data_IF_975209638058
#
_entry.id   IF_975209638058
#
_cell.length_a   1.000
_cell.length_b   1.000
_cell.length_c   1.000
_cell.angle_alpha   90.00
_cell.angle_beta   90.00
_cell.angle_gamma   90.00
#
_symmetry.space_group_name_H-M   'P 1'
#
loop_
_entity.id
_entity.type
_entity.pdbx_description
1 polymer ?
#
# COMPACT_ATOMS: atom_id res chain seq x y z
N UNK A 1 2.67 26.48 14.38
CA UNK A 1 3.01 26.45 15.50
C UNK A 1 3.00 24.96 15.86
N UNK A 2 4.36 24.57 16.42
CA UNK A 2 4.52 22.94 16.98
C UNK A 2 3.95 22.88 18.04
N UNK A 3 4.03 21.40 17.79
CA UNK A 3 2.97 20.34 18.65
C UNK A 3 3.96 20.50 20.05
N UNK A 4 5.43 21.16 20.19
CA UNK A 4 6.25 21.08 21.61
C UNK A 4 6.58 21.97 22.58
N UNK A 5 4.95 22.76 22.13
CA UNK A 5 4.70 23.67 23.51
C UNK A 5 3.66 22.98 24.69
N UNK A 6 3.65 21.81 24.27
CA UNK A 6 2.32 21.23 25.18
C UNK A 6 2.97 20.31 25.82
N UNK A 7 4.33 19.90 26.25
CA UNK A 7 4.81 19.08 27.01
C UNK A 7 5.55 19.86 28.01
N UNK A 8 5.76 21.44 28.30
CA UNK A 8 6.31 21.42 29.48
C UNK A 8 5.32 22.36 30.29
N UNK A 9 4.27 22.42 30.13
CA UNK A 9 2.99 22.75 31.03
C UNK A 9 2.54 21.49 32.36
N UNK A 10 3.10 20.59 32.56
CA UNK A 10 3.12 19.23 33.33
C UNK A 10 3.58 19.63 34.58
N UNK A 11 4.96 20.24 34.69
CA UNK A 11 5.75 20.74 35.90
C UNK A 11 5.54 21.89 36.66
N UNK A 12 5.17 22.86 36.34
CA UNK A 12 5.32 24.04 37.19
C UNK A 12 3.83 24.39 37.54
N UNK A 13 3.12 23.92 38.88
CA UNK A 13 2.50 24.45 39.68
C UNK A 13 2.08 25.02 40.96
N UNK A 14 3.27 25.72 41.82
CA UNK A 14 3.13 26.39 42.92
C UNK A 14 4.55 26.88 42.79
N UNK A 15 4.28 28.33 43.22
CA UNK A 15 3.98 29.61 43.88
C UNK A 15 3.88 31.01 43.61
N UNK A 16 4.08 32.16 43.39
CA UNK A 16 2.64 32.74 43.87
C UNK A 16 2.85 34.46 43.69
N UNK A 17 1.38 35.70 43.44
CA UNK A 17 2.00 36.88 43.21
C UNK A 17 0.84 37.59 42.49
N UNK A 18 0.12 38.05 43.95
CA UNK A 18 -0.93 39.30 43.31
C UNK A 18 -1.34 40.08 42.17
N UNK A 19 -2.71 40.06 42.16
CA UNK A 19 -3.59 41.35 41.90
C UNK A 19 -4.56 41.73 40.46
N UNK A 20 -6.04 42.03 40.74
CA UNK A 20 -6.14 42.69 41.78
C UNK A 20 -7.93 42.53 40.28
N UNK A 21 -9.16 42.33 41.76
CA UNK A 21 -10.51 42.70 41.37
C UNK A 21 -11.58 41.38 40.26
N UNK A 22 -12.39 41.23 41.47
CA UNK A 22 -13.89 41.70 41.69
C UNK A 22 -14.64 41.14 41.04
N UNK A 23 -15.45 39.88 41.34
CA UNK A 23 -16.83 39.69 42.02
C UNK A 23 -17.48 38.69 41.84
N UNK A 24 -18.28 38.58 43.62
CA UNK A 24 -19.12 38.04 43.56
C UNK A 24 -19.73 36.57 43.39
N UNK A 25 -19.72 35.52 43.67
CA UNK A 25 -20.90 34.68 44.52
C UNK A 25 -20.20 33.97 45.65
N UNK A 26 -21.04 33.55 46.76
CA UNK A 26 -20.85 32.69 47.54
C UNK A 26 -21.22 31.47 47.66
N UNK A 27 -21.09 30.37 48.71
CA UNK A 27 -21.89 29.64 49.39
C UNK A 27 -20.28 28.98 50.38
N UNK A 28 -20.44 28.52 51.18
CA UNK A 28 -20.18 27.56 51.94
C UNK A 28 -19.47 26.01 51.62
N UNK A 29 -18.83 25.17 52.43
CA UNK A 29 -18.63 25.40 54.24
C UNK A 29 -17.63 24.36 54.55
N UNK A 30 -16.85 24.84 55.17
CA UNK A 30 -16.17 24.13 57.21
C UNK A 30 -15.63 22.90 56.93
N UNK A 31 -14.50 22.37 57.38
CA UNK A 31 -13.90 22.32 57.89
C UNK A 31 -12.84 20.57 57.70
N UNK A 32 -12.00 19.38 58.25
CA UNK A 32 -11.49 20.57 59.94
C UNK A 32 -10.01 18.81 59.72
N UNK A 33 -9.45 18.92 59.85
CA UNK A 33 -8.50 18.27 60.71
C UNK A 33 -7.03 18.31 60.50
N UNK A 34 -6.17 18.55 61.68
CA UNK A 34 -4.74 18.58 62.10
C UNK A 34 -4.51 17.05 62.18
N UNK A 35 -3.27 16.51 61.46
CA UNK A 35 -2.63 15.85 62.56
C UNK A 35 -0.76 16.37 62.22
N UNK A 36 -0.33 15.95 63.28
CA UNK A 36 1.07 16.94 63.76
C UNK A 36 2.01 15.69 63.49
N UNK A 37 3.50 15.81 63.35
CA UNK A 37 4.78 15.32 63.90
C UNK A 37 6.34 15.81 63.72
N UNK A 38 6.82 16.65 63.91
CA UNK A 38 8.35 16.25 64.49
C UNK A 38 9.42 16.00 63.24
N UNK A 39 10.55 17.31 63.39
CA UNK A 39 11.90 17.15 63.61
C UNK A 39 12.59 16.07 63.76
N UNK A 40 13.74 15.71 62.84
CA UNK A 40 14.78 15.44 63.76
C UNK A 40 16.31 16.01 62.72
N UNK A 41 16.84 16.71 63.42
CA UNK A 41 18.06 16.83 62.56
C UNK A 41 19.90 16.59 62.30
N UNK A 42 20.82 16.15 61.91
CA UNK A 42 21.64 16.49 61.52
C UNK A 42 22.79 15.23 60.58
N UNK A 43 23.57 15.98 59.70
CA UNK A 43 24.33 16.77 59.90
C UNK A 43 25.79 16.13 59.24
N UNK A 44 26.13 17.16 58.00
CA UNK A 44 27.67 17.44 58.32
C UNK A 44 27.93 17.96 56.42
N UNK A 45 28.03 18.73 55.94
CA UNK A 45 29.49 20.32 56.50
C UNK A 45 30.43 20.38 55.09
N UNK A 46 29.88 21.90 55.11
CA UNK A 46 30.26 22.06 53.26
C UNK A 46 32.00 22.02 53.39
N UNK A 47 32.36 21.93 52.16
CA UNK A 47 33.72 22.96 52.02
C UNK A 47 33.80 23.53 50.72
N UNK A 48 33.72 24.84 50.66
CA UNK A 48 33.53 25.41 49.46
C UNK A 48 35.48 25.63 49.20
N UNK A 49 35.38 25.32 47.90
CA UNK A 49 36.51 25.61 46.75
C UNK A 49 36.82 25.12 45.82
N UNK A 50 35.89 25.19 44.45
CA UNK A 50 36.11 25.12 43.26
C UNK A 50 35.21 25.91 41.93
N UNK A 51 34.91 26.95 42.24
CA UNK A 51 34.32 27.85 41.09
C UNK A 51 35.33 27.84 40.12
N UNK A 52 35.29 26.42 39.28
CA UNK A 52 35.37 26.65 37.80
C UNK A 52 34.70 26.41 36.90
N UNK A 53 34.14 26.94 36.33
CA UNK A 53 33.68 27.16 34.65
C UNK A 53 33.01 26.12 34.05
N UNK A 54 31.54 26.34 34.80
CA UNK A 54 30.56 25.53 33.83
C UNK A 54 30.28 26.98 32.63
N UNK A 55 31.22 26.82 31.83
CA UNK A 55 31.30 27.62 30.32
C UNK A 55 32.23 27.29 29.74
N UNK A 56 31.76 25.72 29.02
CA UNK A 56 31.67 25.06 28.12
C UNK A 56 30.82 23.91 28.01
N UNK A 57 29.85 23.22 27.02
CA UNK A 57 30.01 23.55 25.74
C UNK A 57 28.09 23.74 25.30
N UNK A 58 27.77 25.37 25.14
CA UNK A 58 26.19 25.09 24.60
C UNK A 58 26.72 25.37 23.38
N UNK A 59 26.81 24.12 22.59
CA UNK A 59 26.67 24.18 21.08
C UNK A 59 27.51 22.96 20.32
N UNK A 60 28.16 21.98 21.16
CA UNK A 60 29.06 20.48 20.75
C UNK A 60 27.67 19.81 20.58
N UNK A 61 27.27 19.64 19.49
CA UNK A 61 26.19 18.03 19.03
C UNK A 61 27.22 17.26 19.88
N UNK A 62 26.53 16.54 20.22
CA UNK A 62 27.10 15.11 21.40
C UNK A 62 27.18 14.36 20.18
N UNK A 63 28.71 13.72 20.21
CA UNK A 63 29.18 12.97 19.52
C UNK A 63 28.37 11.66 19.03
N UNK A 64 28.27 11.12 17.63
CA UNK A 64 27.54 10.03 17.56
C UNK A 64 27.99 8.79 18.18
N UNK A 65 27.46 7.75 19.02
CA UNK A 65 28.35 6.80 19.12
C UNK A 65 27.65 5.56 19.12
N UNK A 66 28.71 4.28 18.45
CA UNK A 66 28.18 3.22 17.88
C UNK A 66 28.21 2.57 19.12
N UNK A 67 27.34 1.75 19.28
CA UNK A 67 27.60 0.21 20.21
C UNK A 67 28.49 -0.57 20.52
N UNK A 68 29.10 -1.13 21.20
CA UNK A 68 30.46 -1.36 21.44
C UNK A 68 30.41 -2.92 20.13
N UNK A 69 29.31 -3.58 20.08
CA UNK A 69 29.09 -4.54 19.04
C UNK A 69 28.88 -4.06 17.64
N UNK A 70 28.31 -2.88 17.37
CA UNK A 70 28.15 -2.24 16.00
C UNK A 70 29.57 -1.34 15.50
N UNK A 71 30.34 -1.10 16.21
CA UNK A 71 31.94 -0.70 16.38
C UNK A 71 32.69 -2.08 16.20
N UNK A 72 33.04 -3.09 16.58
CA UNK A 72 33.31 -3.96 16.38
C UNK A 72 33.22 -4.45 15.06
N UNK A 73 31.43 -4.67 14.74
CA UNK A 73 31.69 -5.38 13.28
C UNK A 73 31.84 -4.13 12.25
N UNK A 74 32.21 -2.73 12.30
CA UNK A 74 32.11 -1.55 11.42
C UNK A 74 33.61 -1.81 10.89
N UNK A 75 34.54 -1.84 12.35
CA UNK A 75 36.07 -1.84 12.01
C UNK A 75 36.09 -2.87 11.16
N UNK A 76 35.79 -4.55 11.59
CA UNK A 76 36.17 -5.68 10.68
C UNK A 76 35.74 -5.04 9.34
N UNK A 77 34.68 -4.59 8.53
CA UNK A 77 34.54 -4.34 7.80
C UNK A 77 35.41 -3.50 7.37
N UNK A 78 35.64 -2.20 7.67
CA UNK A 78 36.44 -1.04 7.31
C UNK A 78 37.92 -1.42 7.01
N UNK A 79 38.42 -2.24 7.86
CA UNK A 79 39.39 -2.70 7.78
C UNK A 79 40.14 -3.65 6.60
N UNK A 80 39.04 -4.69 6.14
CA UNK A 80 38.59 -5.30 4.97
C UNK A 80 38.79 -4.90 3.86
N UNK A 81 37.83 -3.78 4.06
CA UNK A 81 37.57 -2.61 2.65
C UNK A 81 39.03 -2.07 2.55
N UNK A 82 39.71 -1.51 3.81
CA UNK A 82 40.79 -0.56 3.50
C UNK A 82 42.01 -1.67 3.11
N UNK A 83 41.70 -2.55 3.39
CA UNK A 83 42.99 -3.41 2.60
C UNK A 83 43.30 -3.89 1.33
N UNK A 84 41.76 -4.20 1.00
CA UNK A 84 41.70 -4.07 -0.40
C UNK A 84 41.81 -3.28 -1.44
N UNK A 85 41.09 -2.31 -1.19
CA UNK A 85 41.56 -1.00 -1.77
C UNK A 85 43.16 -0.89 -1.86
N UNK A 86 43.73 -0.47 -1.07
CA UNK A 86 45.34 -0.04 -0.81
C UNK A 86 46.10 -1.14 -1.75
N UNK A 87 45.61 -2.37 -2.00
CA UNK A 87 45.93 -3.74 -2.28
C UNK A 87 46.80 -4.48 -1.52
N UNK A 88 47.06 -4.09 -0.32
CA UNK A 88 47.96 -4.52 0.87
C UNK A 88 47.14 -5.89 1.62
N UNK A 89 46.53 -6.61 1.13
CA UNK A 89 45.66 -7.74 1.34
C UNK A 89 46.46 -9.16 0.39
N UNK A 90 47.64 -9.12 0.87
CA UNK A 90 48.24 -10.32 0.05
C UNK A 90 48.13 -11.93 0.01
N UNK A 91 47.19 -11.94 1.08
CA UNK A 91 46.65 -13.69 1.14
C UNK A 91 45.56 -13.49 0.59
N UNK A 92 44.84 -12.72 -0.12
CA UNK A 92 43.42 -12.84 -0.67
C UNK A 92 42.14 -12.78 0.42
N UNK A 93 42.56 -12.25 1.12
CA UNK A 93 41.74 -12.92 2.23
C UNK A 93 40.64 -12.30 2.50
N UNK A 94 40.16 -11.51 2.06
CA UNK A 94 38.74 -10.36 1.83
C UNK A 94 38.83 -10.87 0.55
N UNK A 95 37.63 -11.80 -0.23
CA UNK A 95 37.18 -12.04 -1.06
C UNK A 95 35.72 -11.08 -1.06
N UNK A 96 35.08 -10.84 -1.85
CA UNK A 96 34.05 -9.79 -2.25
C UNK A 96 32.90 -10.34 -1.56
N UNK A 97 32.83 -11.93 -1.65
CA UNK A 97 31.44 -12.44 -0.87
C UNK A 97 31.36 -12.22 0.46
N UNK A 98 33.08 -12.53 0.94
CA UNK A 98 33.34 -11.78 2.74
C UNK A 98 32.95 -10.63 2.92
N UNK A 99 33.12 -9.81 2.15
CA UNK A 99 33.53 -8.33 2.27
C UNK A 99 31.60 -7.79 2.02
N UNK A 100 30.90 -8.37 1.24
CA UNK A 100 29.53 -8.08 1.06
C UNK A 100 28.65 -8.80 2.28
N UNK A 101 28.99 -9.58 3.05
CA UNK A 101 28.83 -10.37 4.04
C UNK A 101 28.67 -9.99 5.71
N UNK A 102 29.93 -8.95 5.97
CA UNK A 102 30.61 -8.03 6.57
C UNK A 102 29.90 -7.12 6.51
N UNK A 103 29.56 -6.78 5.80
CA UNK A 103 29.07 -5.48 5.09
C UNK A 103 27.02 -5.53 5.67
N UNK A 104 26.12 -6.46 5.22
CA UNK A 104 25.30 -7.46 5.64
C UNK A 104 25.15 -7.55 7.05
N UNK A 105 25.84 -7.73 8.07
CA UNK A 105 26.15 -8.17 9.55
C UNK A 105 26.36 -6.65 9.88
N UNK A 106 26.71 -6.02 9.64
CA UNK A 106 27.05 -4.53 10.03
C UNK A 106 25.42 -4.10 9.84
N UNK A 107 24.85 -3.78 8.99
CA UNK A 107 23.38 -3.46 8.77
C UNK A 107 22.32 -4.13 9.40
N UNK A 108 22.60 -5.02 9.69
CA UNK A 108 21.61 -5.76 10.67
C UNK A 108 21.58 -5.21 11.79
N UNK A 109 23.25 -5.24 12.11
CA UNK A 109 22.95 -5.06 13.60
C UNK A 109 23.11 -3.31 14.15
N UNK A 110 22.68 -2.76 12.82
CA UNK A 110 22.24 -1.41 13.18
C UNK A 110 20.67 -1.48 13.36
N UNK A 111 20.45 -2.78 13.17
CA UNK A 111 18.66 -2.80 13.28
C UNK A 111 18.23 -3.78 15.13
N UNK A 112 19.40 -4.55 14.68
CA UNK A 112 18.91 -5.60 15.98
C UNK A 112 20.12 -5.13 17.12
N UNK A 113 19.40 -3.75 17.83
CA UNK A 113 20.10 -3.25 18.94
C UNK A 113 18.55 -2.96 19.89
N UNK A 114 19.15 -3.40 21.33
CA UNK A 114 17.50 -2.69 22.19
C UNK A 114 18.08 -0.93 22.96
N UNK A 115 17.24 -0.42 22.99
CA UNK A 115 17.56 1.51 23.57
C UNK A 115 16.89 0.89 24.72
N UNK A 116 18.20 0.78 25.58
CA UNK A 116 18.79 0.92 27.56
C UNK A 116 18.47 1.95 27.80
N UNK A 117 18.71 3.31 27.60
CA UNK A 117 18.49 4.65 28.15
C UNK A 117 17.66 5.38 27.57
N UNK A 118 16.70 5.20 26.52
CA UNK A 118 15.66 5.72 26.18
C UNK A 118 15.91 6.74 25.17
N UNK A 119 16.90 7.02 24.98
CA UNK A 119 17.68 7.92 23.61
C UNK A 119 17.70 7.02 21.97
N UNK A 120 16.42 7.15 21.67
CA UNK A 120 16.14 6.90 20.51
C UNK A 120 17.41 7.31 19.01
N UNK A 121 17.64 8.76 19.54
CA UNK A 121 18.61 9.18 18.98
C UNK A 121 20.07 9.36 18.31
N UNK A 122 20.40 8.11 19.56
CA UNK A 122 21.46 7.40 19.32
C UNK A 122 21.65 6.21 17.69
N UNK A 123 20.78 6.06 17.71
CA UNK A 123 20.42 5.10 16.34
C UNK A 123 20.84 5.73 15.04
N UNK A 124 21.81 5.05 14.39
CA UNK A 124 21.81 5.35 13.00
C UNK A 124 20.83 5.41 12.09
N UNK A 125 19.65 4.32 12.13
CA UNK A 125 18.79 4.22 11.48
C UNK A 125 17.76 5.39 11.63
N UNK A 126 17.71 5.88 12.83
CA UNK A 126 16.66 6.87 12.94
C UNK A 126 17.40 8.14 12.67
N UNK A 127 18.49 8.09 12.85
CA UNK A 127 19.03 9.63 12.40
C UNK A 127 19.12 9.68 10.97
N UNK A 128 19.64 8.56 10.15
CA UNK A 128 19.71 8.53 8.76
C UNK A 128 17.87 9.08 8.08
N UNK A 129 16.75 8.42 8.89
CA UNK A 129 15.23 8.71 8.58
C UNK A 129 15.24 10.12 9.15
N UNK A 130 15.55 10.28 10.28
CA UNK A 130 15.29 12.11 10.44
C UNK A 130 15.74 13.20 9.26
N UNK A 131 17.18 12.56 9.06
CA UNK A 131 17.60 13.25 7.76
C UNK A 131 16.69 12.98 6.00
N UNK A 132 16.46 11.74 5.72
CA UNK A 132 14.76 12.00 4.86
C UNK A 132 13.99 12.24 4.96
N UNK A 133 13.62 13.04 6.09
CA UNK A 133 12.59 13.78 6.37
C UNK A 133 11.90 15.35 5.79
N UNK A 134 13.38 15.77 5.28
CA UNK A 134 14.07 17.12 5.06
C UNK A 134 13.84 17.47 3.34
N UNK A 135 12.65 18.43 3.30
CA UNK A 135 12.44 18.68 1.97
C UNK A 135 13.63 19.28 1.34
N UNK A 136 14.21 18.98 0.44
CA UNK A 136 15.99 19.69 0.17
C UNK A 136 15.08 20.83 -0.47
N UNK A 137 13.60 20.59 -1.64
CA UNK A 137 13.53 21.81 -2.11
C UNK A 137 13.11 23.22 -1.80
N UNK A 138 11.86 23.08 -0.64
CA UNK A 138 10.35 23.58 -0.15
C UNK A 138 11.88 24.33 1.31
N UNK A 139 12.67 23.26 1.76
CA UNK A 139 13.65 24.06 3.32
C UNK A 139 12.15 23.75 4.46
N UNK A 140 11.68 22.64 4.22
CA UNK A 140 10.54 22.09 5.27
C UNK A 140 10.56 20.67 5.65
N UNK A 141 9.39 20.67 6.34
CA UNK A 141 9.62 18.53 6.46
C UNK A 141 8.11 18.54 5.60
N UNK A 142 9.23 16.81 5.25
CA UNK A 142 7.99 15.93 4.51
C UNK A 142 6.88 15.48 5.26
N UNK A 143 5.26 16.13 4.70
CA UNK A 143 4.13 15.37 5.02
C UNK A 143 3.96 14.29 5.34
N UNK A 144 3.50 14.01 6.63
CA UNK A 144 3.45 12.41 7.26
C UNK A 144 3.08 11.80 5.59
N UNK A 145 2.16 11.87 5.27
CA UNK A 145 1.35 10.85 3.91
C UNK A 145 2.53 10.81 2.81
N UNK A 146 3.81 11.42 2.61
CA UNK A 146 4.53 11.25 1.35
C UNK A 146 5.99 10.86 2.38
N UNK A 147 6.29 11.16 3.82
CA UNK A 147 6.90 10.23 4.08
C UNK A 147 6.69 9.08 4.84
N UNK A 148 5.21 8.54 5.23
CA UNK A 148 5.20 7.02 5.83
C UNK A 148 5.99 6.04 4.75
N UNK A 149 5.60 6.08 3.26
CA UNK A 149 6.03 5.48 1.80
C UNK A 149 7.43 4.93 2.81
N UNK A 150 8.08 6.13 3.09
CA UNK A 150 9.52 5.82 3.11
C UNK A 150 9.52 5.12 4.32
N UNK A 151 9.03 4.81 5.49
CA UNK A 151 8.97 3.81 6.67
C UNK A 151 8.87 2.69 6.27
N UNK A 152 7.93 2.11 4.98
CA UNK A 152 7.57 1.08 4.76
C UNK A 152 8.62 0.51 3.60
N UNK A 153 9.38 1.17 2.73
CA UNK A 153 10.13 1.01 2.25
C UNK A 153 11.31 0.60 3.07
N UNK A 154 11.61 1.14 4.00
CA UNK A 154 12.99 0.67 5.26
C UNK A 154 12.50 -0.81 5.99
N UNK A 155 11.27 -1.09 6.01
CA UNK A 155 10.70 -2.29 7.09
C UNK A 155 10.74 -3.18 5.95
N UNK A 156 10.42 -2.83 4.41
CA UNK A 156 10.75 -4.27 3.73
C UNK A 156 12.01 -4.56 3.46
N UNK A 157 12.39 -3.64 2.86
CA UNK A 157 14.06 -3.76 2.69
C UNK A 157 14.77 -4.53 3.80
N UNK A 158 14.25 -4.30 5.18
CA UNK A 158 15.44 -4.44 6.37
C UNK A 158 14.77 -5.88 6.64
N UNK A 159 13.30 -6.77 6.21
CA UNK A 159 12.81 -7.73 5.75
C UNK A 159 13.68 -8.66 5.31
N UNK A 160 13.86 -8.09 3.74
CA UNK A 160 14.73 -8.97 2.79
C UNK A 160 16.56 -9.35 3.55
N UNK A 161 17.10 -7.97 3.99
CA UNK A 161 17.79 -8.07 4.36
C UNK A 161 18.35 -9.41 5.38
N UNK A 162 17.40 -9.17 6.59
CA UNK A 162 17.34 -10.51 7.62
C UNK A 162 17.08 -11.43 6.83
N UNK A 163 16.35 -11.60 6.42
CA UNK A 163 15.85 -13.58 5.27
C UNK A 163 17.15 -13.62 4.91
N UNK A 164 18.02 -12.29 4.17
CA UNK A 164 19.21 -13.05 3.36
C UNK A 164 20.31 -13.36 4.48
N UNK A 165 20.78 -12.82 5.38
CA UNK A 165 21.77 -12.80 6.29
C UNK A 165 21.31 -14.22 6.75
N UNK A 166 20.38 -14.48 7.47
CA UNK A 166 19.76 -16.06 7.83
C UNK A 166 19.43 -16.97 6.96
N UNK A 167 19.52 -16.67 6.11
CA UNK A 167 20.07 -17.85 4.63
C UNK A 167 21.75 -18.75 4.30
N UNK A 168 22.27 -16.99 4.60
CA UNK A 168 23.56 -17.07 4.88
C UNK A 168 24.07 -18.08 6.14
N UNK A 169 23.57 -17.64 7.32
CA UNK A 169 23.91 -18.41 8.01
C UNK A 169 23.76 -19.59 8.08
N UNK A 170 22.20 -20.32 7.57
CA UNK A 170 22.18 -21.60 7.42
C UNK A 170 23.02 -22.41 6.57
N UNK A 171 23.89 -21.52 5.45
CA UNK A 171 24.51 -22.02 4.65
C UNK A 171 25.92 -22.01 4.80
N UNK A 172 26.31 -21.64 6.03
CA UNK A 172 27.72 -21.70 7.26
C UNK A 172 26.94 -22.58 7.71
N UNK A 173 26.23 -22.74 8.40
CA UNK A 173 25.88 -24.16 9.49
C UNK A 173 26.07 -25.55 9.00
N UNK A 174 25.48 -25.42 7.84
CA UNK A 174 25.29 -26.68 6.63
C UNK A 174 27.02 -26.99 6.47
N UNK A 175 27.81 -25.98 6.07
CA UNK A 175 29.31 -25.91 5.44
C UNK A 175 29.92 -26.74 7.00
N UNK A 176 29.84 -26.19 7.33
CA UNK A 176 30.24 -26.74 9.29
C UNK A 176 30.16 -27.94 9.38
N UNK A 177 28.51 -28.33 9.73
CA UNK A 177 28.77 -30.00 9.76
C UNK A 177 28.49 -30.71 8.11
N UNK A 178 29.08 -30.00 7.07
CA UNK A 178 29.98 -30.88 6.25
C UNK A 178 31.41 -31.74 6.48
N UNK A 179 31.98 -30.48 7.65
CA UNK A 179 33.28 -31.22 7.75
C UNK A 179 33.57 -32.47 8.83
N UNK A 180 31.83 -32.82 9.32
CA UNK A 180 32.22 -34.08 10.01
C UNK A 180 31.11 -34.84 9.86
N UNK A 181 30.39 -34.98 9.03
CA UNK A 181 29.14 -35.75 8.57
C UNK A 181 28.49 -35.51 7.18
N UNK A 182 27.97 -36.76 6.33
CA UNK A 182 27.63 -36.47 5.23
C UNK A 182 26.51 -35.76 4.52
N UNK A 183 26.28 -34.95 3.67
CA UNK A 183 25.89 -34.14 2.49
C UNK A 183 24.21 -33.99 3.32
N UNK A 184 23.87 -35.22 3.18
CA UNK A 184 21.88 -35.69 3.81
C UNK A 184 22.11 -35.11 4.95
N UNK A 185 22.67 -36.05 5.95
CA UNK A 185 22.71 -35.86 7.55
C UNK A 185 23.07 -34.33 7.84
N UNK A 186 23.90 -33.74 7.28
CA UNK A 186 24.03 -32.46 7.51
C UNK A 186 23.19 -31.05 6.91
N UNK A 187 22.21 -31.52 5.70
CA UNK A 187 21.48 -30.92 5.70
C UNK A 187 20.15 -31.13 6.71
N UNK A 188 19.79 -32.25 7.64
CA UNK A 188 18.62 -32.93 8.30
C UNK A 188 19.19 -32.35 9.87
N UNK A 189 20.15 -31.94 9.92
CA UNK A 189 20.71 -31.87 11.42
C UNK A 189 21.08 -30.08 11.53
N UNK A 190 21.00 -29.50 10.69
CA UNK A 190 21.41 -27.77 10.28
C UNK A 190 20.13 -27.89 10.32
N UNK A 191 19.67 -26.28 11.25
CA UNK A 191 18.77 -25.41 11.79
C UNK A 191 17.49 -24.95 11.17
N UNK A 192 16.75 -25.20 11.09
CA UNK A 192 15.44 -24.88 10.02
C UNK A 192 15.47 -23.14 10.00
N UNK A 193 15.58 -22.86 8.49
CA UNK A 193 15.40 -21.63 7.81
C UNK A 193 14.25 -20.86 8.81
N UNK A 194 13.04 -21.19 8.79
CA UNK A 194 12.09 -20.68 9.35
C UNK A 194 12.22 -20.20 10.79
N UNK A 195 13.25 -21.10 11.75
CA UNK A 195 13.27 -20.97 13.12
C UNK A 195 14.55 -19.75 13.28
N UNK A 196 15.56 -19.85 12.62
CA UNK A 196 16.62 -18.69 12.65
C UNK A 196 15.47 -17.48 12.06
N UNK A 197 14.95 -17.30 11.41
CA UNK A 197 14.14 -16.16 11.22
C UNK A 197 13.46 -15.56 12.22
N UNK A 198 12.47 -16.89 12.41
CA UNK A 198 11.65 -16.19 13.70
C UNK A 198 12.65 -15.95 15.04
N UNK A 199 13.55 -16.28 15.21
CA UNK A 199 14.34 -15.84 16.48
C UNK A 199 14.50 -14.28 16.45
N UNK A 200 14.82 -13.72 14.62
CA UNK A 200 15.66 -12.78 14.90
C UNK A 200 13.99 -11.69 14.43
N UNK A 201 13.02 -12.24 14.01
CA UNK A 201 11.80 -11.17 13.56
C UNK A 201 11.09 -11.31 15.11
N UNK A 202 11.36 -11.94 16.00
CA UNK A 202 10.82 -11.93 16.85
C UNK A 202 11.74 -10.91 17.97
N UNK A 203 12.95 -10.84 17.93
CA UNK A 203 13.97 -10.59 18.68
C UNK A 203 13.65 -9.01 18.53
N UNK A 204 13.65 -8.19 17.06
CA UNK A 204 13.70 -7.42 16.66
C UNK A 204 12.72 -6.24 16.07
N UNK A 205 12.24 -7.72 14.86
CA UNK A 205 11.15 -7.20 13.77
C UNK A 205 9.55 -6.81 14.11
N UNK A 206 9.76 -7.20 15.45
CA UNK A 206 8.23 -7.51 15.78
C UNK A 206 7.80 -5.99 16.71
N UNK A 207 6.23 -5.48 16.44
CA UNK A 207 6.01 -4.24 17.27
C UNK A 207 5.65 -5.14 19.09
N UNK A 208 6.20 -4.72 19.70
CA UNK A 208 6.57 -4.68 21.00
C UNK A 208 4.97 -3.91 21.37
N UNK A 209 4.39 -4.59 21.77
CA UNK A 209 3.30 -4.08 23.23
C UNK A 209 3.56 -3.41 23.99
N UNK A 210 3.02 -1.78 24.45
CA UNK A 210 2.93 -0.82 25.08
C UNK A 210 2.81 -1.83 26.67
N UNK A 211 3.86 -1.36 27.43
CA UNK A 211 4.15 -2.10 28.59
C UNK A 211 4.68 -3.70 28.76
N UNK A 212 5.05 -4.39 27.68
CA UNK A 212 6.11 -5.33 27.81
C UNK A 212 6.66 -4.80 28.43
N UNK A 213 7.54 -5.84 29.42
CA UNK A 213 9.33 -5.44 30.27
C UNK A 213 10.09 -6.25 29.11
N UNK A 214 10.29 -5.21 28.12
CA UNK A 214 11.05 -5.83 26.98
C UNK A 214 11.64 -4.46 26.33
N UNK A 215 12.98 -3.87 26.24
CA UNK A 215 13.55 -3.23 25.70
C UNK A 215 13.21 -2.81 23.92
N UNK A 216 12.13 -1.58 23.82
CA UNK A 216 12.53 -1.19 22.50
C UNK A 216 13.51 -1.20 21.27
N UNK A 217 13.48 -2.08 20.17
CA UNK A 217 14.07 -1.37 19.09
C UNK A 217 14.25 -0.39 18.30
N UNK A 218 14.95 0.18 17.47
CA UNK A 218 14.86 0.70 16.18
C UNK A 218 13.80 0.48 15.16
N UNK A 219 13.90 -1.04 14.75
CA UNK A 219 12.63 -1.54 14.12
C UNK A 219 11.15 -1.41 14.74
N UNK A 220 10.86 -1.26 16.10
CA UNK A 220 9.66 -0.94 16.82
C UNK A 220 9.43 0.29 17.01
N UNK A 221 10.27 1.41 16.99
CA UNK A 221 10.33 2.85 16.90
C UNK A 221 9.84 2.54 14.94
N UNK A 222 10.14 2.92 14.22
CA UNK A 222 10.04 2.71 12.57
C UNK A 222 8.52 2.39 12.70
N UNK A 223 8.15 1.00 13.09
CA UNK A 223 7.06 0.01 12.73
C UNK A 223 5.77 1.09 13.39
N UNK A 224 6.04 1.58 14.65
CA UNK A 224 5.03 2.33 15.59
C UNK A 224 4.85 3.33 14.52
N UNK A 225 5.82 4.45 14.18
CA UNK A 225 5.87 5.59 13.02
C UNK A 225 5.11 5.30 12.24
N UNK A 226 5.26 4.53 11.83
CA UNK A 226 4.75 3.95 10.31
C UNK A 226 2.74 3.80 10.51
N UNK A 227 2.62 3.32 11.45
CA UNK A 227 1.56 3.00 11.91
C UNK A 227 0.80 4.01 12.29
N UNK A 228 1.41 5.16 13.36
CA UNK A 228 0.79 6.52 13.52
C UNK A 228 0.66 7.25 12.10
N UNK A 229 1.36 7.23 11.24
CA UNK A 229 1.65 7.77 9.85
C UNK A 229 0.71 7.44 8.96
N UNK A 230 0.02 6.34 8.79
CA UNK A 230 -0.49 5.26 8.69
C UNK A 230 -2.51 5.50 8.92
N UNK A 231 -2.29 5.85 10.42
CA UNK A 231 -3.43 6.78 10.86
C UNK A 231 -4.10 7.96 10.39
N UNK A 232 -2.76 8.97 10.28
CA UNK A 232 -2.66 10.25 10.41
C UNK A 232 -3.66 10.09 8.59
N UNK A 233 -3.20 9.26 8.13
CA UNK A 233 -3.99 9.22 6.37
C UNK A 233 -5.11 8.59 6.06
N UNK A 234 -5.76 8.16 7.06
CA UNK A 234 -6.99 8.10 7.26
C UNK A 234 -7.79 8.67 7.73
N UNK A 235 -7.44 9.41 8.98
CA UNK A 235 -8.40 10.44 9.74
C UNK A 235 -7.93 11.61 9.53
N UNK A 236 -7.11 12.14 8.56
CA UNK A 236 -6.86 13.20 8.34
C UNK A 236 -7.20 13.90 6.60
N UNK A 237 -8.19 14.68 6.69
CA UNK A 237 -8.58 14.78 5.29
C UNK A 237 -7.85 15.22 4.30
N UNK A 238 -7.41 14.86 3.36
CA UNK A 238 -6.12 15.21 2.63
C UNK A 238 -6.04 16.47 2.08
N UNK A 239 -5.45 17.23 1.97
CA UNK A 239 -5.22 18.62 1.39
C UNK A 239 -5.77 18.82 0.20
N UNK A 240 -6.85 20.01 0.22
CA UNK A 240 -7.76 20.30 -0.15
C UNK A 240 -6.96 20.06 -2.20
N UNK A 241 -7.83 18.84 -2.77
CA UNK A 241 -7.58 18.57 -3.87
C UNK A 241 -8.70 19.27 -4.98
N UNK A 242 -9.87 19.41 -4.66
CA UNK A 242 -11.06 19.75 -5.38
C UNK A 242 -11.27 20.87 -5.21
N UNK A 243 -11.18 21.89 -5.94
CA UNK A 243 -12.03 23.48 -5.48
C UNK A 243 -13.29 23.52 -6.68
N UNK A 244 -14.33 23.96 -5.74
CA UNK A 244 -15.49 24.00 -6.79
C UNK A 244 -15.84 25.82 -7.12
N UNK A 245 -15.83 26.10 -7.83
CA UNK A 245 -15.91 27.88 -8.66
C UNK A 245 -17.00 27.27 -9.39
N UNK A 246 -18.28 27.62 -8.91
CA UNK A 246 -19.47 27.94 -9.23
C UNK A 246 -19.69 26.52 -9.99
N UNK A 247 -20.06 26.25 -11.42
CA UNK A 247 -19.97 24.94 -12.14
C UNK A 247 -19.29 24.44 -12.40
N UNK A 248 -17.56 24.93 -12.05
CA UNK A 248 -16.35 24.41 -12.08
C UNK A 248 -15.58 23.24 -11.47
N UNK A 249 -15.58 22.39 -11.79
CA UNK A 249 -14.43 21.47 -10.51
C UNK A 249 -13.05 21.94 -11.19
N UNK A 250 -12.71 21.96 -9.98
CA UNK A 250 -10.54 22.51 -10.54
C UNK A 250 -9.86 21.07 -9.41
N UNK A 251 -9.15 20.06 -10.65
CA UNK A 251 -8.25 19.40 -9.46
C UNK A 251 -6.87 19.30 -10.37
N UNK A 252 -6.16 20.25 -9.83
CA UNK A 252 -4.41 20.24 -10.26
C UNK A 252 -4.81 21.30 -11.59
N UNK A 253 -4.03 20.36 -12.34
CA UNK A 253 -4.48 21.32 -13.84
C UNK A 253 -5.93 21.00 -14.63
N UNK A 254 -6.36 20.14 -14.23
CA UNK A 254 -7.61 19.90 -14.86
C UNK A 254 -8.71 20.56 -13.96
N UNK A 255 -9.97 21.39 -14.84
CA UNK A 255 -10.31 22.11 -15.37
C UNK A 255 -11.49 21.49 -15.88
N UNK A 256 -12.84 21.15 -15.28
CA UNK A 256 -13.86 20.83 -16.23
C UNK A 256 -15.32 21.52 -15.31
N UNK A 257 -16.40 21.70 -16.34
CA UNK A 257 -17.08 22.42 -16.00
C UNK A 257 -18.63 20.69 -16.27
N UNK A 258 -19.29 20.84 -15.41
CA UNK A 258 -20.64 20.39 -15.03
C UNK A 258 -20.85 19.24 -16.30
N UNK A 259 -21.47 20.84 -17.07
CA UNK A 259 -22.11 20.45 -18.79
C UNK A 259 -21.11 19.50 -19.60
N UNK A 260 -19.52 19.88 -19.44
CA UNK A 260 -18.66 18.88 -19.71
C UNK A 260 -18.68 17.70 -19.60
N UNK A 261 -18.74 17.31 -18.35
CA UNK A 261 -18.95 15.67 -17.63
C UNK A 261 -20.17 15.40 -17.61
N UNK A 262 -21.57 16.02 -18.22
CA UNK A 262 -22.79 15.44 -18.39
C UNK A 262 -22.47 15.28 -19.46
N UNK A 263 -22.31 15.80 -21.04
CA UNK A 263 -21.81 15.91 -22.38
C UNK A 263 -20.76 13.77 -22.07
N UNK A 264 -19.86 14.08 -21.33
CA UNK A 264 -19.04 12.93 -21.48
C UNK A 264 -19.73 11.94 -21.45
N UNK A 265 -20.89 11.96 -20.36
CA UNK A 265 -21.28 10.97 -19.60
C UNK A 265 -22.97 10.30 -20.50
N UNK A 266 -23.46 11.31 -21.39
CA UNK A 266 -24.65 11.17 -22.53
C UNK A 266 -23.38 10.35 -24.02
N UNK A 267 -21.93 10.94 -24.00
CA UNK A 267 -21.33 10.48 -24.71
C UNK A 267 -20.91 8.92 -24.33
N UNK A 268 -20.57 8.26 -23.50
CA UNK A 268 -20.18 7.46 -22.73
C UNK A 268 -21.57 6.32 -22.96
N UNK A 269 -22.91 7.20 -22.48
CA UNK A 269 -24.02 6.18 -22.88
C UNK A 269 -24.12 5.56 -23.83
N UNK A 270 -23.93 6.39 -25.19
CA UNK A 270 -24.05 6.08 -26.24
C UNK A 270 -23.19 5.11 -26.79
N UNK A 271 -21.96 5.24 -26.03
CA UNK A 271 -20.66 4.51 -26.34
C UNK A 271 -20.70 2.95 -26.30
N UNK A 272 -21.86 2.94 -24.74
CA UNK A 272 -22.43 1.90 -24.26
C UNK A 272 -23.09 1.04 -24.54
N UNK A 273 -24.25 1.73 -25.45
CA UNK A 273 -25.17 1.05 -25.94
C UNK A 273 -24.51 0.50 -27.35
N UNK A 274 -23.44 1.27 -28.32
CA UNK A 274 -22.93 0.39 -29.45
C UNK A 274 -22.33 -1.08 -29.08
N UNK A 275 -21.48 -0.74 -27.88
CA UNK A 275 -20.99 -2.04 -27.70
C UNK A 275 -21.50 -3.04 -27.52
N UNK A 276 -22.72 -2.52 -26.62
CA UNK A 276 -24.00 -3.74 -26.78
C UNK A 276 -24.39 -4.32 -27.66
N UNK A 277 -24.86 -3.20 -28.86
CA UNK A 277 -25.12 -3.62 -29.89
C UNK A 277 -24.18 -4.62 -30.58
N UNK A 278 -23.13 -4.70 -31.17
CA UNK A 278 -22.41 -5.20 -31.57
C UNK A 278 -21.77 -6.23 -30.85
N UNK A 279 -21.82 -6.65 -29.56
CA UNK A 279 -21.92 -7.59 -28.55
C UNK A 279 -22.84 -8.75 -29.26
N UNK A 280 -24.09 -7.90 -28.98
CA UNK A 280 -25.64 -9.32 -29.18
C UNK A 280 -25.47 -9.65 -30.68
N UNK A 281 -25.40 -8.36 -31.66
CA UNK A 281 -25.34 -8.74 -33.44
C UNK A 281 -24.32 -9.44 -33.45
N UNK A 282 -22.65 -9.83 -32.72
CA UNK A 282 -21.58 -10.89 -33.13
C UNK A 282 -20.63 -10.28 -33.89
N UNK A 283 -20.52 -9.01 -34.22
CA UNK A 283 -20.35 -8.29 -34.94
C UNK A 283 -18.32 -8.09 -34.69
N UNK A 284 -17.40 -8.47 -35.15
CA UNK A 284 -16.05 -8.44 -35.10
C UNK A 284 -15.56 -8.04 -35.53
N UNK A 285 -15.03 -6.21 -35.45
CA UNK A 285 -14.30 -5.53 -36.44
C UNK A 285 -12.95 -5.99 -36.74
N UNK A 286 -11.84 -6.36 -37.81
CA UNK A 286 -11.14 -6.80 -37.49
C UNK A 286 -9.71 -5.26 -37.57
N UNK A 287 -9.26 -5.54 -36.41
CA UNK A 287 -8.25 -4.29 -35.81
C UNK A 287 -7.89 -3.23 -36.91
N UNK A 288 -8.29 -2.48 -37.72
CA UNK A 288 -7.64 -1.40 -38.20
C UNK A 288 -6.49 -0.74 -38.02
N UNK A 289 -5.54 -1.21 -38.96
CA UNK A 289 -4.84 0.16 -38.47
C UNK A 289 -5.30 1.90 -38.48
N UNK A 290 -4.43 2.42 -37.57
CA UNK A 290 -5.08 3.95 -37.59
C UNK A 290 -4.42 4.43 -38.73
N UNK A 291 -5.16 4.53 -39.85
CA UNK A 291 -4.31 5.29 -41.05
C UNK A 291 -4.46 6.44 -40.66
N UNK A 292 -4.60 7.56 -40.16
CA UNK A 292 -4.77 9.56 -40.29
C UNK A 292 -5.14 9.48 -41.46
N UNK A 293 -6.54 10.16 -41.44
CA UNK A 293 -6.74 11.00 -42.28
C UNK A 293 -7.62 11.86 -41.66
N UNK A 294 -6.79 13.06 -41.81
CA UNK A 294 -7.19 14.72 -41.72
C UNK A 294 -8.32 15.24 -41.38
N UNK A 295 -8.39 16.05 -40.51
CA UNK A 295 -9.65 17.46 -41.04
C UNK A 295 -10.18 17.37 -42.00
N UNK A 296 -11.47 16.77 -41.32
CA UNK A 296 -12.82 17.35 -42.50
C UNK A 296 -13.91 16.10 -42.15
N UNK A 297 -14.92 17.01 -41.70
CA UNK A 297 -16.66 16.40 -41.40
C UNK A 297 -16.73 15.44 -40.21
N UNK A 298 -17.08 15.66 -39.01
CA UNK A 298 -17.80 14.80 -37.85
C UNK A 298 -18.95 14.85 -38.98
N UNK A 299 -18.76 13.98 -40.26
CA UNK A 299 -20.24 13.04 -40.23
C UNK A 299 -20.22 12.26 -39.56
N UNK A 300 -21.03 11.50 -39.15
CA UNK A 300 -21.15 10.36 -38.11
C UNK A 300 -21.10 8.95 -39.41
N UNK A 301 -20.10 8.26 -39.06
CA UNK A 301 -20.05 7.34 -39.71
C UNK A 301 -20.22 6.01 -38.66
N UNK A 302 -21.37 6.33 -38.52
CA UNK A 302 -22.00 4.79 -38.12
C UNK A 302 -22.51 4.11 -39.72
N UNK A 303 -22.05 2.98 -39.14
CA UNK A 303 -22.84 1.57 -40.40
C UNK A 303 -24.38 1.80 -40.25
N UNK A 304 -24.70 2.80 -41.31
CA UNK A 304 -26.31 2.69 -41.09
C UNK A 304 -27.23 1.54 -40.47
N UNK A 305 -26.27 0.33 -40.86
CA UNK A 305 -26.65 -0.60 -40.59
C UNK A 305 -26.76 -1.19 -39.16
N UNK A 306 -26.09 -0.60 -38.11
CA UNK A 306 -25.87 -1.14 -36.70
C UNK A 306 -26.87 -0.20 -35.82
N UNK A 307 -27.70 1.12 -36.46
CA UNK A 307 -28.35 1.79 -35.65
C UNK A 307 -29.75 0.95 -35.74
N UNK A 308 -30.29 0.44 -36.64
CA UNK A 308 -31.70 -0.82 -37.13
C UNK A 308 -31.73 -1.65 -36.96
N UNK A 309 -30.58 -2.30 -36.19
CA UNK A 309 -31.00 -3.45 -35.73
C UNK A 309 -31.73 -3.31 -34.40
N UNK A 310 -33.49 -3.76 -34.44
CA UNK A 310 -33.83 -3.78 -33.19
C UNK A 310 -33.49 -5.34 -32.66
N UNK A 311 -32.87 -5.14 -31.03
CA UNK A 311 -32.47 -5.79 -30.06
C UNK A 311 -33.81 -6.25 -29.67
N UNK A 312 -33.94 -7.58 -29.06
CA UNK A 312 -34.95 -7.71 -28.48
C UNK A 312 -35.62 -7.45 -27.17
N UNK A 313 -36.84 -7.13 -27.16
CA UNK A 313 -37.44 -6.17 -26.20
C UNK A 313 -36.99 -6.94 -24.79
N UNK A 314 -36.33 -6.73 -23.93
CA UNK A 314 -36.74 -7.36 -22.53
C UNK A 314 -37.93 -7.15 -22.03
N UNK A 315 -38.95 -8.05 -21.50
CA UNK A 315 -40.26 -6.97 -20.71
C UNK A 315 -39.72 -6.91 -19.34
N UNK A 316 -39.53 -5.55 -19.17
CA UNK A 316 -38.87 -5.31 -17.80
C UNK A 316 -40.00 -5.47 -16.57
N UNK A 317 -41.07 -5.21 -16.60
CA UNK A 317 -42.22 -5.26 -15.84
C UNK A 317 -42.36 -6.94 -15.34
N UNK A 318 -42.12 -7.85 -16.22
CA UNK A 318 -42.63 -9.05 -16.14
C UNK A 318 -41.50 -10.10 -15.62
N UNK A 319 -40.38 -9.74 -15.27
CA UNK A 319 -39.24 -10.02 -14.38
C UNK A 319 -39.57 -10.53 -12.96
N UNK A 320 -39.55 -11.60 -12.70
CA UNK A 320 -39.49 -12.29 -11.61
C UNK A 320 -38.13 -12.89 -11.34
N UNK A 321 -37.87 -12.38 -9.54
CA UNK A 321 -36.66 -13.27 -9.42
C UNK A 321 -36.63 -13.67 -7.98
N UNK A 322 -36.03 -14.73 -7.74
CA UNK A 322 -36.74 -15.50 -6.38
C UNK A 322 -35.50 -15.27 -6.00
N UNK A 323 -35.82 -13.77 -4.69
CA UNK A 323 -34.33 -13.62 -4.24
C UNK A 323 -34.26 -13.84 -2.92
N UNK A 324 -34.69 -15.29 -2.21
CA UNK A 324 -34.39 -16.44 -1.81
C UNK A 324 -33.59 -17.66 -1.73
N UNK A 325 -33.99 -17.89 -3.26
CA UNK A 325 -32.90 -18.84 -3.88
C UNK A 325 -31.39 -18.59 -3.68
N UNK A 326 -30.42 -19.14 -2.84
CA UNK A 326 -29.11 -19.16 -2.81
C UNK A 326 -28.48 -20.34 -3.13
N UNK A 327 -29.21 -21.23 -4.31
CA UNK A 327 -28.51 -22.26 -5.04
C UNK A 327 -27.68 -21.78 -5.99
N UNK A 328 -26.19 -22.24 -5.88
CA UNK A 328 -24.95 -21.85 -6.63
C UNK A 328 -25.19 -21.95 -8.73
N UNK A 329 -25.53 -20.40 -8.92
CA UNK A 329 -25.37 -20.29 -10.28
C UNK A 329 -26.97 -20.22 -10.21
N UNK A 330 -27.68 -20.38 -9.48
CA UNK A 330 -28.93 -19.50 -9.75
C UNK A 330 -29.05 -17.86 -10.24
N UNK A 331 -29.95 -17.57 -11.54
CA UNK A 331 -29.96 -16.56 -11.95
C UNK A 331 -31.60 -16.42 -12.13
N UNK A 332 -32.30 -15.05 -12.70
CA UNK A 332 -33.52 -14.87 -12.78
C UNK A 332 -33.79 -15.38 -14.51
N UNK A 333 -32.85 -15.59 -14.80
CA UNK A 333 -32.91 -16.30 -16.32
C UNK A 333 -33.08 -17.71 -16.51
N UNK A 334 -33.22 -18.53 -15.00
CA UNK A 334 -33.07 -19.69 -14.58
C UNK A 334 -34.75 -19.66 -13.96
N UNK A 335 -35.01 -18.99 -13.69
CA UNK A 335 -36.61 -18.57 -13.17
C UNK A 335 -37.99 -19.26 -14.13
N UNK A 336 -38.89 -19.85 -13.72
CA UNK A 336 -39.92 -20.57 -14.32
C UNK A 336 -40.93 -19.63 -14.87
N UNK A 337 -41.11 -18.55 -14.76
CA UNK A 337 -41.50 -17.63 -15.09
C UNK A 337 -41.37 -16.91 -16.02
N UNK A 338 -39.81 -16.51 -15.77
CA UNK A 338 -39.21 -15.71 -17.48
C UNK A 338 -39.14 -17.00 -18.42
N UNK A 339 -39.22 -18.08 -18.25
CA UNK A 339 -38.88 -18.78 -19.40
C UNK A 339 -40.02 -18.60 -20.59
N UNK A 340 -40.77 -18.08 -20.55
CA UNK A 340 -41.92 -17.55 -21.55
C UNK A 340 -40.82 -17.00 -22.67
N UNK A 341 -40.42 -15.75 -22.01
CA UNK A 341 -39.52 -14.83 -23.48
C UNK A 341 -38.37 -15.14 -23.41
N UNK A 342 -37.63 -15.67 -22.60
CA UNK A 342 -36.20 -16.36 -22.73
C UNK A 342 -36.13 -17.64 -24.14
N UNK A 343 -37.03 -18.74 -23.60
CA UNK A 343 -36.91 -19.93 -24.67
C UNK A 343 -37.15 -18.82 -26.26
N UNK A 344 -38.26 -18.40 -26.44
CA UNK A 344 -38.41 -17.51 -27.63
C UNK A 344 -37.71 -16.68 -27.92
N UNK A 345 -36.42 -16.80 -27.42
CA UNK A 345 -35.03 -15.85 -27.98
C UNK A 345 -34.00 -16.90 -28.11
N UNK A 346 -34.20 -17.86 -27.10
CA UNK A 346 -32.89 -18.92 -27.51
C UNK A 346 -31.85 -18.70 -28.91
N UNK A 347 -30.30 -18.68 -28.23
CA UNK A 347 -29.79 -18.94 -29.55
C UNK A 347 -29.65 -17.32 -30.48
N UNK A 348 -30.69 -16.54 -30.69
CA UNK A 348 -31.06 -15.43 -31.42
C UNK A 348 -28.93 -14.56 -31.55
N UNK A 349 -28.54 -14.24 -30.29
CA UNK A 349 -26.56 -13.94 -30.96
C UNK A 349 -26.65 -14.89 -32.19
N UNK A 350 -26.49 -16.35 -31.96
CA UNK A 350 -25.77 -17.27 -33.05
C UNK A 350 -26.38 -17.23 -34.15
N UNK A 351 -28.13 -17.35 -34.17
CA UNK A 351 -28.73 -17.00 -35.58
C UNK A 351 -28.29 -15.44 -36.04
N UNK A 352 -27.87 -14.45 -35.47
CA UNK A 352 -27.27 -13.53 -36.00
C UNK A 352 -25.99 -13.22 -36.97
N UNK A 353 -24.99 -14.58 -36.14
CA UNK A 353 -24.19 -14.41 -36.88
C UNK A 353 -23.88 -15.46 -37.80
N UNK A 354 -24.58 -16.48 -38.11
CA UNK A 354 -25.04 -17.50 -38.92
C UNK A 354 -25.98 -16.45 -40.56
N UNK A 355 -26.53 -15.62 -40.12
CA UNK A 355 -27.62 -14.81 -40.81
C UNK A 355 -26.74 -14.69 -42.09
N UNK A 356 -25.68 -13.94 -41.73
CA UNK A 356 -24.56 -12.36 -42.43
C UNK A 356 -23.83 -13.82 -42.54
N UNK A 357 -23.47 -14.00 -44.58
CA UNK A 357 -21.68 -14.76 -44.96
C UNK A 357 -20.66 -14.15 -44.30
N UNK A 358 -20.67 -12.26 -44.10
CA UNK A 358 -19.44 -12.01 -43.55
C UNK A 358 -19.20 -12.55 -42.28
N UNK A 359 -20.08 -12.11 -41.43
CA UNK A 359 -19.99 -12.72 -39.69
C UNK A 359 -20.04 -13.96 -39.67
N UNK A 360 -21.01 -14.96 -40.29
CA UNK A 360 -20.75 -16.54 -40.55
C UNK A 360 -19.25 -16.52 -40.62
N UNK A 361 -18.36 -16.44 -41.87
CA UNK A 361 -17.30 -16.68 -41.92
C UNK A 361 -15.82 -15.91 -41.31
N UNK A 362 -16.40 -14.79 -40.06
CA UNK A 362 -15.90 -14.34 -39.30
C UNK A 362 -15.14 -14.95 -37.86
N UNK A 363 -16.57 -15.76 -37.56
CA UNK A 363 -17.20 -16.61 -36.38
C UNK A 363 -16.59 -17.86 -36.81
N UNK A 364 -17.03 -18.80 -37.65
CA UNK A 364 -17.01 -19.83 -37.78
C UNK A 364 -15.80 -20.56 -38.85
N UNK A 365 -15.00 -21.33 -38.07
CA UNK A 365 -14.10 -21.77 -39.35
C UNK A 365 -14.83 -23.06 -40.33
N UNK A 366 -14.45 -23.06 -41.54
CA UNK A 366 -14.70 -24.80 -41.91
C UNK A 366 -14.27 -25.89 -41.96
N UNK A 367 -14.79 -26.71 -41.53
CA UNK A 367 -14.04 -27.89 -41.09
C UNK A 367 -13.21 -28.32 -42.00
N UNK A 368 -12.30 -28.64 -41.17
CA UNK A 368 -10.84 -29.70 -42.50
C UNK A 368 -11.21 -31.48 -42.89
N UNK A 369 -11.40 -31.67 -43.73
CA UNK A 369 -11.93 -32.71 -44.14
C UNK A 369 -11.69 -34.33 -43.06
N UNK A 370 -10.32 -33.97 -42.58
CA UNK A 370 -9.43 -34.60 -41.68
C UNK A 370 -9.29 -34.73 -40.08
N UNK A 371 -10.64 -33.92 -39.55
CA UNK A 371 -10.93 -33.62 -38.15
C UNK A 371 -11.72 -34.52 -38.00
N UNK A 372 -12.24 -35.60 -37.15
CA UNK A 372 -13.11 -36.17 -36.54
C UNK A 372 -14.61 -35.43 -36.05
N UNK A 373 -15.73 -35.08 -36.51
CA UNK A 373 -16.38 -34.37 -36.37
C UNK A 373 -17.37 -33.92 -34.58
N UNK A 374 -16.11 -34.75 -33.70
CA UNK A 374 -16.91 -34.69 -32.36
C UNK A 374 -16.09 -33.86 -31.06
N UNK A 375 -15.01 -32.90 -31.43
CA UNK A 375 -14.22 -32.36 -30.45
C UNK A 375 -13.56 -31.34 -30.68
N UNK A 376 -13.52 -30.79 -31.93
CA UNK A 376 -13.31 -28.82 -32.23
C UNK A 376 -14.02 -27.76 -32.10
N UNK A 377 -13.41 -27.19 -31.63
CA UNK A 377 -14.58 -25.71 -31.14
C UNK A 377 -15.01 -25.03 -32.51
N UNK A 378 -15.84 -25.03 -32.55
CA UNK A 378 -16.34 -24.43 -34.18
C UNK A 378 -16.03 -23.06 -34.85
N UNK A 379 -15.58 -22.55 -33.40
CA UNK A 379 -15.20 -20.73 -33.38
C UNK A 379 -13.91 -20.59 -33.56
N UNK A 380 -13.42 -19.50 -34.25
CA UNK A 380 -11.75 -18.89 -34.59
C UNK A 380 -11.77 -18.68 -33.13
N UNK A 381 -10.35 -18.85 -32.83
CA UNK A 381 -9.51 -18.19 -31.62
C UNK A 381 -9.60 -16.33 -32.03
N UNK A 382 -9.20 -15.79 -32.33
CA UNK A 382 -9.25 -14.46 -32.54
C UNK A 382 -10.80 -13.67 -32.60
N UNK A 383 -11.93 -14.56 -32.95
CA UNK A 383 -13.03 -14.53 -32.91
C UNK A 383 -13.77 -14.03 -31.52
N UNK A 384 -13.34 -15.31 -30.40
CA UNK A 384 -13.79 -15.00 -29.19
C UNK A 384 -12.77 -14.22 -28.36
N UNK A 385 -11.68 -14.10 -28.66
CA UNK A 385 -10.29 -12.89 -28.17
C UNK A 385 -10.96 -11.64 -27.96
N UNK A 386 -11.42 -11.65 -29.45
CA UNK A 386 -12.13 -10.26 -29.85
C UNK A 386 -13.26 -9.50 -29.43
N UNK A 387 -14.68 -10.82 -29.21
CA UNK A 387 -15.57 -10.71 -28.17
C UNK A 387 -15.61 -10.49 -27.03
N UNK A 388 -13.82 -11.01 -26.09
CA UNK A 388 -14.16 -10.81 -24.69
C UNK A 388 -13.37 -9.63 -24.29
N UNK A 389 -12.53 -9.02 -25.35
CA UNK A 389 -12.37 -7.58 -25.10
C UNK A 389 -13.31 -6.52 -25.07
N UNK A 390 -14.37 -6.77 -26.12
CA UNK A 390 -15.35 -5.68 -26.62
C UNK A 390 -16.27 -6.66 -25.18
N UNK A 391 -16.41 -7.21 -24.48
CA UNK A 391 -17.38 -7.62 -23.55
C UNK A 391 -16.71 -7.13 -22.20
N UNK A 392 -15.27 -6.75 -21.90
CA UNK A 392 -14.45 -6.16 -20.75
C UNK A 392 -14.79 -4.39 -21.08
N UNK A 393 -14.15 -4.42 -22.62
CA UNK A 393 -14.90 -2.71 -22.57
C UNK A 393 -16.07 -2.16 -22.21
N UNK A 394 -17.27 -3.26 -22.17
CA UNK A 394 -18.78 -2.79 -22.22
C UNK A 394 -18.68 -2.84 -20.56
N UNK A 395 -18.13 -3.66 -19.90
CA UNK A 395 -18.10 -3.73 -18.03
C UNK A 395 -17.41 -2.63 -17.91
N UNK A 396 -16.36 -1.98 -18.05
CA UNK A 396 -15.60 -0.95 -17.90
C UNK A 396 -16.67 0.52 -18.15
N UNK A 397 -17.20 0.99 -19.06
CA UNK A 397 -18.05 1.52 -19.17
C UNK A 397 -19.35 1.38 -18.51
N UNK A 398 -19.85 0.03 -17.99
CA UNK A 398 -21.20 0.18 -17.39
C UNK A 398 -20.71 0.16 -15.72
N UNK A 399 -19.70 -0.30 -15.50
CA UNK A 399 -18.91 0.26 -14.23
C UNK A 399 -18.87 1.88 -13.75
N UNK A 400 -18.39 2.30 -14.64
CA UNK A 400 -18.33 4.12 -15.04
C UNK A 400 -19.76 4.98 -14.80
N UNK A 401 -21.13 4.50 -15.47
CA UNK A 401 -22.04 4.45 -15.62
C UNK A 401 -22.73 4.04 -14.09
N UNK A 402 -22.83 3.11 -13.73
CA UNK A 402 -23.57 2.67 -12.61
C UNK A 402 -22.96 3.23 -11.32
N UNK A 403 -21.65 4.07 -11.22
CA UNK A 403 -20.84 5.01 -10.43
C UNK A 403 -21.54 6.41 -10.31
N UNK A 404 -21.24 6.90 -11.68
CA UNK A 404 -21.80 8.22 -11.83
C UNK A 404 -23.48 8.48 -11.97
N UNK A 405 -24.04 7.94 -12.61
CA UNK A 405 -25.49 7.84 -13.00
C UNK A 405 -26.49 7.20 -11.67
N UNK A 406 -26.18 6.45 -11.10
CA UNK A 406 -26.68 5.28 -10.44
C UNK A 406 -27.25 6.29 -9.18
N UNK A 407 -27.25 7.21 -8.65
CA UNK A 407 -27.35 8.14 -7.52
C UNK A 407 -26.82 7.49 -5.96
N UNK A 408 -26.86 6.02 -5.90
CA UNK A 408 -26.26 5.37 -5.06
C UNK A 408 -25.07 4.64 -5.28
N UNK A 409 -23.74 4.51 -4.95
CA UNK A 409 -22.69 3.81 -4.97
C UNK A 409 -23.24 2.66 -5.59
N UNK A 410 -22.50 1.99 -6.37
CA UNK A 410 -22.48 0.55 -6.91
C UNK A 410 -22.38 -0.44 -5.56
N UNK A 411 -23.33 -1.47 -5.04
CA UNK A 411 -23.28 -2.42 -3.75
C UNK A 411 -21.50 -3.89 -4.41
N UNK A 412 -21.47 -3.82 -3.39
CA UNK A 412 -20.27 -5.07 -3.85
C UNK A 412 -20.94 -6.10 -4.82
N UNK A 413 -21.79 -6.64 -4.38
CA UNK A 413 -22.52 -7.91 -5.71
C UNK A 413 -22.63 -7.82 -6.56
N UNK A 414 -22.97 -5.95 -6.88
CA UNK A 414 -23.38 -5.60 -8.38
C UNK A 414 -21.76 -5.62 -8.97
N UNK A 415 -21.02 -5.24 -8.14
CA UNK A 415 -19.65 -4.76 -8.83
C UNK A 415 -19.44 -6.13 -9.04
N UNK A 416 -19.02 -7.07 -8.07
CA UNK A 416 -18.80 -8.49 -8.00
C UNK A 416 -19.50 -9.24 -9.08
N UNK A 417 -20.67 -8.85 -10.08
CA UNK A 417 -21.06 -9.27 -11.03
C UNK A 417 -20.58 -8.94 -12.48
N UNK A 418 -19.91 -7.47 -12.75
CA UNK A 418 -19.03 -6.94 -13.69
C UNK A 418 -17.52 -7.25 -13.63
N UNK A 419 -17.08 -8.73 -12.82
CA UNK A 419 -15.69 -8.95 -13.03
C UNK A 419 -14.49 -8.55 -13.92
N UNK A 420 -13.96 -7.58 -13.84
CA UNK A 420 -12.78 -7.28 -14.85
C UNK A 420 -11.54 -8.77 -14.09
#
# INVERSE_FOLDING_TARGET
MSIWKRLESWHDGREGGRSDNNSNHSDDSSNDSSDDSSDDSSGYGVSETDRSDHSSARGQRPSYRMTIRQEELWKAFDKGVTQVVNGTDRDSQYTPERLQRDCLDVVVQFLDHPFKNGDHYESIVIGALAIMGFDREGGGWVPAINYTPIYSAVIKVARYLVLYQSMLERDRQKAQLRQWMGERQAEEEAEGLFRIVRDKVQRFMTRIPEGAGVDPTPMNWIINTRTYGKQIRYTTPGTKRIDWRRDQIIHGQVRITMGEISDMLHSLTIEARRTLVRLAIGKIEPKRTPVQSAVGDIKGGGDEEEDDIALPRIPWSKIEDRHGESALGHSFIKDEENQSWITAREGWTRQQIISSSARYKAWISKPSPDEEAGEACPYKERAVRAYSQMVEQFRAQMFVLMHMLGGQPARSTEILGLRI
#
